data_IF_038896869613
#
_entry.id   IF_038896869613
#
_cell.length_a   1.000
_cell.length_b   1.000
_cell.length_c   1.000
_cell.angle_alpha   90.00
_cell.angle_beta   90.00
_cell.angle_gamma   90.00
#
_symmetry.space_group_name_H-M   'P 1'
#
loop_
_entity.id
_entity.type
_entity.pdbx_description
1 polymer ?
#
# COMPACT_ATOMS: atom_id res chain seq x y z
N UNK A 1 2.11 -7.62 -9.62
CA UNK A 1 1.76 -6.60 -9.05
C UNK A 1 0.50 -7.42 -7.68
N UNK A 2 0.64 -7.60 -7.24
CA UNK A 2 -0.07 -8.51 -6.05
C UNK A 2 -1.50 -7.85 -5.41
N UNK A 3 -1.76 -7.02 -5.89
CA UNK A 3 -3.42 -6.18 -5.78
C UNK A 3 -4.15 -6.06 -7.39
N UNK A 4 -4.97 -6.76 -7.76
CA UNK A 4 -5.97 -6.80 -8.87
C UNK A 4 -6.65 -5.08 -9.18
N UNK A 5 -6.88 -4.81 -10.61
CA UNK A 5 -7.34 -3.55 -10.63
C UNK A 5 -8.78 -4.00 -9.99
N UNK A 6 -10.21 -5.08 -10.01
CA UNK A 6 -11.03 -5.59 -9.69
C UNK A 6 -11.11 -4.95 -8.06
N UNK A 7 -10.30 -6.13 -7.54
CA UNK A 7 -9.95 -6.11 -5.77
C UNK A 7 -9.64 -4.31 -5.17
N UNK A 8 -9.26 -3.38 -6.06
CA UNK A 8 -9.14 -2.04 -6.35
C UNK A 8 -10.24 -1.08 -6.11
N UNK A 9 -11.07 -1.58 -6.90
CA UNK A 9 -12.35 -1.18 -7.23
C UNK A 9 -13.19 -1.86 -6.13
N UNK A 10 -13.54 -2.94 -5.83
CA UNK A 10 -13.99 -3.45 -4.57
C UNK A 10 -14.09 -2.60 -3.53
N UNK A 11 -12.53 -2.22 -2.91
CA UNK A 11 -12.55 -1.87 -1.97
C UNK A 11 -12.80 -0.39 -2.13
N UNK A 12 -12.08 0.30 -3.23
CA UNK A 12 -13.19 1.73 -3.90
C UNK A 12 -14.94 1.92 -3.70
N UNK A 13 -15.37 1.16 -3.58
CA UNK A 13 -16.43 0.95 -4.30
C UNK A 13 -16.97 1.14 -5.67
N UNK A 14 -16.45 1.02 -6.55
CA UNK A 14 -16.08 1.68 -7.58
C UNK A 14 -16.70 0.52 -8.79
N UNK A 15 -17.39 1.19 -9.45
CA UNK A 15 -18.45 -0.01 -10.38
C UNK A 15 -18.11 0.66 -11.94
N UNK A 16 -17.70 1.79 -12.29
CA UNK A 16 -17.60 2.39 -13.64
C UNK A 16 -16.05 2.62 -13.93
N UNK A 17 -15.98 2.02 -15.35
CA UNK A 17 -14.96 2.21 -15.89
C UNK A 17 -13.72 2.88 -15.97
N UNK A 18 -14.50 4.16 -15.95
CA UNK A 18 -14.02 5.66 -15.72
C UNK A 18 -12.59 5.81 -15.39
N UNK A 19 -12.24 5.48 -14.30
CA UNK A 19 -10.92 5.49 -12.87
C UNK A 19 -10.29 4.82 -13.63
N UNK A 20 -10.35 3.76 -14.16
CA UNK A 20 -9.65 2.09 -14.55
C UNK A 20 -8.11 2.58 -14.36
N UNK A 21 -8.46 3.61 -15.75
CA UNK A 21 -6.68 3.53 -15.79
C UNK A 21 -6.01 4.27 -14.64
N UNK A 22 -6.60 5.30 -13.54
CA UNK A 22 -6.20 5.96 -13.06
C UNK A 22 -5.79 5.00 -12.00
N UNK A 23 -6.37 4.14 -11.47
CA UNK A 23 -6.70 3.17 -10.18
C UNK A 23 -5.38 2.43 -10.72
N UNK A 24 -4.94 1.88 -12.16
CA UNK A 24 -4.39 0.98 -12.26
C UNK A 24 -2.91 1.88 -11.56
N UNK A 25 -2.37 3.03 -12.14
CA UNK A 25 -1.55 4.12 -11.79
C UNK A 25 -1.29 4.29 -10.63
N UNK A 26 -2.21 4.09 -10.04
CA UNK A 26 -2.28 4.13 -8.54
C UNK A 26 -2.11 2.67 -7.84
N UNK A 27 -2.39 1.51 -7.93
CA UNK A 27 -1.72 0.41 -7.70
C UNK A 27 -0.28 0.43 -7.91
N UNK A 28 -0.03 0.67 -9.00
CA UNK A 28 1.39 0.50 -9.37
C UNK A 28 2.29 1.61 -8.39
N UNK A 29 2.37 2.58 -8.03
CA UNK A 29 2.75 3.72 -6.96
C UNK A 29 2.93 3.05 -5.50
N UNK A 30 0.79 2.35 -5.72
CA UNK A 30 1.06 2.35 -3.50
C UNK A 30 1.99 0.79 -3.51
N UNK A 31 2.10 -0.51 -4.51
CA UNK A 31 3.01 -1.33 -4.71
C UNK A 31 4.22 -0.87 -4.28
N UNK A 32 5.36 -0.19 -5.09
CA UNK A 32 6.24 0.26 -5.09
C UNK A 32 6.52 1.12 -3.92
N UNK A 33 5.80 2.25 -3.30
CA UNK A 33 6.12 2.79 -2.28
C UNK A 33 6.29 1.96 -0.73
N UNK A 34 4.57 0.81 -0.91
CA UNK A 34 5.20 0.21 0.26
C UNK A 34 6.28 -0.98 0.03
N UNK A 35 6.79 -1.71 -0.91
CA UNK A 35 8.08 -2.55 -0.66
C UNK A 35 8.93 -1.74 -0.35
N UNK A 36 9.39 -0.17 -0.74
CA UNK A 36 10.23 0.90 -0.10
C UNK A 36 10.34 0.80 1.44
N UNK A 37 9.26 0.92 1.97
CA UNK A 37 9.21 0.63 2.95
C UNK A 37 9.81 -0.69 3.86
N UNK A 38 8.91 -1.63 3.30
CA UNK A 38 9.38 -3.19 3.56
C UNK A 38 10.69 -3.49 3.48
N UNK A 39 11.29 -2.44 2.27
CA UNK A 39 12.78 -3.52 1.78
C UNK A 39 13.24 -4.57 1.56
N UNK A 40 12.24 -4.47 0.56
CA UNK A 40 12.00 -5.62 -0.14
C UNK A 40 10.76 -6.03 -1.66
N UNK A 41 11.04 -6.48 -2.91
CA UNK A 41 10.13 -6.71 -3.89
C UNK A 41 8.97 -7.76 -2.94
N UNK A 42 7.84 -7.58 -3.12
CA UNK A 42 7.11 -8.36 -2.44
C UNK A 42 6.49 -9.83 -3.45
N UNK A 43 6.72 -9.24 -4.54
CA UNK A 43 6.77 -10.78 -5.32
C UNK A 43 7.90 -11.66 -5.59
N UNK A 44 9.29 -11.05 -5.67
CA UNK A 44 10.32 -11.68 -5.39
C UNK A 44 10.29 -12.29 -3.56
N UNK A 45 9.56 -11.91 -2.97
CA UNK A 45 9.83 -12.94 -1.49
C UNK A 45 8.73 -13.66 -1.57
N UNK A 46 7.44 -13.44 -2.21
CA UNK A 46 6.90 -14.15 -1.62
C UNK A 46 6.02 -14.88 -3.45
N UNK A 47 6.74 -15.59 -3.99
CA UNK A 47 6.43 -15.37 -5.42
C UNK A 47 5.27 -16.73 -5.64
N UNK A 48 4.54 -17.49 -4.67
CA UNK A 48 3.34 -18.59 -4.87
C UNK A 48 2.63 -18.15 -3.55
N UNK A 49 2.82 -17.10 -2.90
CA UNK A 49 1.56 -17.38 -1.70
C UNK A 49 1.57 -15.91 -1.02
N UNK A 50 1.84 -14.74 -1.34
CA UNK A 50 1.76 -13.56 -1.03
C UNK A 50 0.72 -13.44 0.10
N UNK A 51 0.98 -12.96 1.33
CA UNK A 51 0.13 -12.64 2.21
C UNK A 51 -0.63 -11.76 2.57
N UNK A 52 -2.28 -12.37 2.69
CA UNK A 52 -3.19 -11.19 2.43
C UNK A 52 -3.19 -9.65 3.62
N UNK A 53 -2.41 -9.71 4.06
CA UNK A 53 -1.97 -8.61 4.78
C UNK A 53 -1.33 -7.52 3.64
N UNK A 54 -0.18 -7.82 3.41
CA UNK A 54 0.35 -7.12 2.19
C UNK A 54 -0.57 -6.57 0.88
N UNK A 55 -1.27 -7.74 0.30
CA UNK A 55 -2.51 -7.28 -0.25
C UNK A 55 -3.43 -6.15 0.26
N UNK A 56 -3.93 -5.89 1.28
CA UNK A 56 -4.42 -5.34 1.92
C UNK A 56 -4.23 -4.20 2.24
N UNK A 57 -2.92 -4.00 2.70
CA UNK A 57 -1.81 -2.58 2.98
C UNK A 57 -1.46 -1.80 1.27
N UNK A 58 -1.11 -2.52 0.02
CA UNK A 58 -1.46 -1.80 -0.96
C UNK A 58 -2.82 -1.05 -0.83
N UNK A 59 -4.21 -2.16 -0.79
CA UNK A 59 -5.01 -1.69 -1.34
C UNK A 59 -5.83 -0.28 -0.39
N UNK A 60 -5.18 -0.31 0.69
CA UNK A 60 -5.44 0.73 1.76
C UNK A 60 -4.81 1.99 1.19
N UNK A 61 -3.77 1.57 0.83
CA UNK A 61 -2.20 2.51 0.16
C UNK A 61 -3.32 3.73 -1.30
N UNK A 62 -3.60 2.36 -1.97
CA UNK A 62 -4.30 3.07 -3.01
C UNK A 62 -5.74 3.35 -2.92
N UNK A 63 -6.02 3.48 -1.80
CA UNK A 63 -7.48 4.03 -1.77
C UNK A 63 -7.36 5.16 -1.46
N UNK A 64 -6.52 5.33 -0.18
CA UNK A 64 -6.20 6.61 0.19
C UNK A 64 -5.62 7.41 -1.08
N UNK A 65 -4.90 7.66 -1.09
CA UNK A 65 -4.08 8.36 -2.98
C UNK A 65 -5.59 8.65 -3.76
N UNK A 66 -6.32 7.84 -3.95
CA UNK A 66 -7.13 8.12 -4.71
C UNK A 66 -8.35 9.08 -4.70
N UNK A 67 -8.80 9.16 -2.98
CA UNK A 67 -9.17 9.71 -2.54
C UNK A 67 -9.08 11.26 -2.12
N UNK A 68 -7.21 11.19 -2.01
CA UNK A 68 -6.82 12.38 -1.55
C UNK A 68 -5.94 12.86 -2.60
N UNK A 69 -6.44 13.57 -3.63
CA UNK A 69 -5.77 13.42 -4.61
C UNK A 69 -4.75 14.88 -4.66
N UNK A 70 -4.73 15.47 -4.09
CA UNK A 70 -3.64 16.57 -3.34
C UNK A 70 -2.87 16.38 -2.34
N UNK A 71 -1.32 16.64 -2.99
CA UNK A 71 -0.23 16.85 -1.77
C UNK A 71 -0.25 17.21 -0.71
N UNK A 72 -1.49 18.19 -0.45
CA UNK A 72 -1.49 18.61 0.83
C UNK A 72 -3.00 19.26 1.33
N UNK A 73 -3.97 18.92 2.09
CA UNK A 73 -5.32 19.37 2.75
C UNK A 73 -5.13 20.18 4.08
N UNK A 74 -5.49 21.61 3.71
CA UNK A 74 -5.50 22.35 4.38
C UNK A 74 -6.92 22.35 5.85
N UNK A 75 -6.27 22.72 7.07
CA UNK A 75 -7.51 22.43 8.10
C UNK A 75 -7.92 20.80 8.48
N UNK A 76 -7.43 19.33 7.31
CA UNK A 76 -7.49 18.76 8.57
C UNK A 76 -6.45 17.91 9.28
N UNK A 77 -6.96 17.75 10.35
CA UNK A 77 -5.73 16.89 11.36
C UNK A 77 -6.42 15.17 11.14
N UNK A 78 -5.43 14.64 10.25
CA UNK A 78 -5.19 13.30 10.67
C UNK A 78 -4.95 12.51 12.04
N UNK A 79 -6.20 11.84 12.67
CA UNK A 79 -5.96 11.08 13.57
C UNK A 79 -4.58 9.64 12.88
N UNK A 80 -4.05 9.09 13.72
CA UNK A 80 -3.76 7.24 13.74
C UNK A 80 -5.09 6.82 13.77
N UNK A 81 -5.44 5.66 13.10
CA UNK A 81 -6.34 4.44 13.37
C UNK A 81 -5.62 3.11 13.82
N UNK A 82 -6.28 2.69 15.05
CA UNK A 82 -5.72 1.40 15.52
C UNK A 82 -5.79 0.58 14.44
N UNK A 83 -4.82 -0.65 14.29
CA UNK A 83 -4.34 -1.28 13.75
C UNK A 83 -4.56 -0.48 11.62
N UNK A 84 -3.72 0.24 11.74
CA UNK A 84 -3.49 0.57 10.18
C UNK A 84 -2.56 0.63 9.19
N UNK A 85 -2.29 0.72 8.40
CA UNK A 85 -0.99 0.41 7.20
C UNK A 85 0.40 0.40 8.26
N UNK A 86 0.80 1.23 8.89
CA UNK A 86 1.97 1.08 9.43
C UNK A 86 1.92 -0.18 10.64
N UNK A 87 1.04 -0.41 10.63
CA UNK A 87 0.89 -2.30 12.02
C UNK A 87 1.30 -3.14 10.90
N UNK A 88 0.70 -2.98 9.54
CA UNK A 88 0.56 -4.59 8.55
C UNK A 88 2.84 -4.18 8.51
N UNK A 89 2.79 -3.10 7.70
CA UNK A 89 4.38 -2.37 7.66
C UNK A 89 5.57 -2.72 8.66
N UNK A 90 5.43 -2.56 9.88
CA UNK A 90 5.60 -3.05 11.25
C UNK A 90 6.04 -4.67 11.11
N UNK A 91 5.44 -5.51 11.00
CA UNK A 91 5.06 -6.76 10.81
C UNK A 91 6.06 -7.35 9.96
N UNK A 92 5.93 -6.41 8.94
CA UNK A 92 6.78 -7.17 7.57
C UNK A 92 8.27 -6.55 6.83
N UNK A 93 8.23 -5.73 7.71
CA UNK A 93 9.45 -4.69 7.23
C UNK A 93 10.85 -5.79 7.18
N UNK A 94 12.04 -5.15 6.76
CA UNK A 94 13.16 -5.86 7.05
C UNK A 94 14.09 -4.62 8.28
N UNK A 95 14.18 -5.43 8.94
CA UNK A 95 15.03 -4.71 10.39
C UNK A 95 16.49 -5.30 10.26
N UNK A 96 17.43 -4.12 9.89
CA UNK A 96 18.34 -3.97 10.02
C UNK A 96 18.81 -3.17 10.64
N UNK A 97 19.49 -3.85 12.04
CA UNK A 97 20.26 -3.56 13.27
C UNK A 97 21.61 -2.99 12.65
N UNK A 98 22.08 -1.84 12.67
CA UNK A 98 23.18 -1.27 12.06
C UNK A 98 24.52 -2.38 13.21
N UNK A 99 25.54 -3.08 12.42
CA UNK A 99 26.83 -3.69 12.97
C UNK A 99 26.97 -2.71 14.23
N UNK A 100 27.18 -2.89 15.13
CA UNK A 100 27.88 -2.02 16.30
C UNK A 100 29.54 -2.82 15.77
N UNK A 101 30.14 -1.80 15.36
CA UNK A 101 31.90 -2.38 14.88
C UNK A 101 32.54 -2.30 16.60
N UNK A 102 32.81 -3.32 17.02
CA UNK A 102 33.92 -3.12 17.87
C UNK A 102 34.88 -2.59 18.35
#
# INVERSE_FOLDING_TARGET
MILTLEQAKEQLAQTLADDDDLIERLIAAAQNHFENWLGYEIEERYPDDVPPALVHGVALLTAHWYENREASVVGVSAQALPFGLQDIINDYRDWSFGEVSE
#
